data_IF_491279896728
#
_entry.id   IF_491279896728
#
_cell.length_a   1.000
_cell.length_b   1.000
_cell.length_c   1.000
_cell.angle_alpha   90.00
_cell.angle_beta   90.00
_cell.angle_gamma   90.00
#
_symmetry.space_group_name_H-M   'P 1'
#
loop_
_entity.id
_entity.type
_entity.pdbx_description
1 polymer ?
#
# COMPACT_ATOMS: atom_id res chain seq x y z
N UNK A 1 9.87 -1.98 -1.24
CA UNK A 1 10.54 -0.92 -2.41
C UNK A 1 10.14 -0.10 -2.06
N UNK A 2 10.55 0.93 -1.01
CA UNK A 2 9.96 2.27 -0.96
C UNK A 2 10.25 3.43 -1.42
N UNK A 3 9.54 4.63 -2.17
CA UNK A 3 10.00 5.44 -2.65
C UNK A 3 8.99 6.76 -2.20
N UNK A 4 9.61 7.96 -2.06
CA UNK A 4 9.12 9.42 -1.61
C UNK A 4 9.50 10.33 -3.00
N UNK A 5 7.95 10.61 -3.61
CA UNK A 5 8.08 11.58 -4.29
C UNK A 5 7.45 13.23 -4.13
N UNK A 6 7.77 14.24 -4.17
CA UNK A 6 7.24 15.61 -4.37
C UNK A 6 6.45 15.60 -5.60
N UNK A 7 4.67 15.61 -5.17
CA UNK A 7 3.58 15.38 -6.25
C UNK A 7 3.38 16.91 -6.13
N UNK A 8 3.34 17.56 -7.59
CA UNK A 8 2.75 19.04 -8.12
C UNK A 8 1.24 18.75 -8.43
N UNK A 9 0.49 19.09 -7.81
CA UNK A 9 -1.05 18.83 -8.31
C UNK A 9 -1.72 20.28 -8.29
N UNK A 10 -2.01 21.44 -9.25
CA UNK A 10 -2.62 22.22 -9.67
C UNK A 10 -1.79 23.32 -8.83
N UNK A 11 -2.21 23.73 -7.82
CA UNK A 11 -1.07 24.64 -6.66
C UNK A 11 -1.24 24.34 -5.42
N UNK A 12 -1.43 22.92 -5.29
CA UNK A 12 -1.03 22.01 -3.88
C UNK A 12 0.22 21.65 -4.04
N UNK A 13 1.37 21.11 -3.42
CA UNK A 13 2.27 20.15 -2.84
C UNK A 13 1.92 19.16 -1.79
N UNK A 14 2.40 17.92 -2.31
CA UNK A 14 2.45 17.15 -1.44
C UNK A 14 3.53 15.96 -1.44
N UNK A 15 3.85 15.77 -0.21
CA UNK A 15 4.90 14.44 -0.34
C UNK A 15 4.04 13.29 -0.57
N UNK A 16 4.53 12.23 -1.62
CA UNK A 16 3.70 10.77 -1.52
C UNK A 16 4.29 9.78 -0.93
N UNK A 17 4.31 8.68 -0.47
CA UNK A 17 5.24 7.57 -0.31
C UNK A 17 4.57 6.70 -0.70
N UNK A 18 5.16 6.01 -1.85
CA UNK A 18 4.75 4.65 -2.55
C UNK A 18 5.45 3.62 -1.71
N UNK A 19 5.28 2.48 -1.35
CA UNK A 19 5.68 1.32 -1.00
C UNK A 19 5.23 0.03 -2.27
N UNK A 20 5.84 -0.69 -2.25
CA UNK A 20 5.61 -1.51 -3.13
C UNK A 20 6.03 -2.65 -2.61
N UNK A 21 5.24 -3.94 -2.57
CA UNK A 21 5.58 -4.95 -2.15
C UNK A 21 5.67 -5.92 -3.09
N UNK A 22 6.70 -6.57 -3.07
CA UNK A 22 6.93 -7.70 -4.51
C UNK A 22 7.17 -9.32 -4.38
N UNK A 23 7.16 -9.40 -3.14
CA UNK A 23 6.57 -10.79 -2.11
C UNK A 23 5.45 -11.29 -2.48
N UNK A 24 4.36 -11.58 -3.38
CA UNK A 24 2.90 -11.76 -2.77
C UNK A 24 2.83 -11.32 -4.91
N UNK A 25 3.08 -12.86 -4.95
CA UNK A 25 2.31 -13.51 -6.30
C UNK A 25 1.22 -13.65 -6.42
N UNK A 26 0.67 -13.23 -8.10
CA UNK A 26 -1.02 -13.23 -8.47
C UNK A 26 -1.62 -14.74 -7.54
N UNK A 27 -2.78 -14.48 -7.14
CA UNK A 27 -3.58 -15.80 -7.05
C UNK A 27 -2.83 -16.71 -5.54
N UNK A 28 -2.05 -16.15 -5.02
CA UNK A 28 -1.35 -17.20 -3.53
C UNK A 28 -1.40 -16.28 -2.34
N UNK A 29 -0.93 -16.47 -1.74
CA UNK A 29 -0.35 -16.11 -0.28
C UNK A 29 0.84 -15.12 -0.63
N UNK A 30 1.04 -14.39 0.36
CA UNK A 30 2.69 -13.83 0.10
C UNK A 30 3.69 -14.83 0.31
N UNK A 31 4.63 -14.95 -0.01
CA UNK A 31 6.04 -15.92 -0.17
C UNK A 31 6.82 -15.31 1.11
N UNK A 32 6.35 -14.41 1.64
CA UNK A 32 6.99 -13.42 3.22
C UNK A 32 5.86 -13.13 3.68
N UNK A 33 5.39 -13.67 4.67
CA UNK A 33 4.03 -12.99 5.91
C UNK A 33 5.01 -11.82 6.70
N UNK A 34 6.11 -11.61 7.08
CA UNK A 34 6.11 -10.78 8.03
C UNK A 34 5.63 -9.34 7.09
N UNK A 35 6.38 -9.07 5.98
CA UNK A 35 6.21 -8.00 5.32
C UNK A 35 5.09 -7.88 4.97
N UNK A 36 4.32 -8.78 4.78
CA UNK A 36 3.38 -8.48 4.43
C UNK A 36 1.62 -7.86 5.63
N UNK A 37 2.09 -8.23 6.66
CA UNK A 37 1.88 -7.94 8.63
C UNK A 37 2.38 -6.67 8.34
N UNK A 38 3.77 -6.05 8.20
CA UNK A 38 4.37 -5.33 8.42
C UNK A 38 3.37 -4.15 7.11
N UNK A 39 3.49 -4.39 6.07
CA UNK A 39 2.31 -3.75 5.21
C UNK A 39 1.08 -3.08 5.76
N UNK A 40 0.24 -4.31 6.39
CA UNK A 40 -0.85 -4.21 7.20
C UNK A 40 -0.67 -2.91 7.99
N UNK A 41 -0.36 -3.39 8.98
CA UNK A 41 0.30 -2.08 10.46
C UNK A 41 0.48 -0.83 10.32
N UNK A 42 1.36 -0.83 8.75
CA UNK A 42 1.25 1.03 8.47
C UNK A 42 -0.21 1.15 7.72
N UNK A 43 -0.65 0.99 6.91
CA UNK A 43 -1.95 0.70 6.97
C UNK A 43 -3.02 1.49 7.78
N UNK A 44 -3.25 0.42 9.34
CA UNK A 44 -3.73 0.74 10.19
C UNK A 44 -3.30 1.69 10.81
N UNK A 45 -1.85 1.97 11.37
CA UNK A 45 -1.19 3.21 12.17
C UNK A 45 -1.53 4.25 11.10
N UNK A 46 -1.45 4.65 9.74
CA UNK A 46 -1.82 6.07 9.04
C UNK A 46 -3.06 6.90 10.07
N UNK A 47 -2.92 7.68 9.88
CA UNK A 47 -3.62 9.13 10.59
C UNK A 47 -4.71 9.17 9.72
N UNK A 48 -6.20 9.11 10.64
CA UNK A 48 -7.78 9.54 9.95
C UNK A 48 -7.28 10.60 9.09
N UNK A 49 -8.16 10.80 8.05
CA UNK A 49 -8.34 11.93 7.01
C UNK A 49 -6.99 11.93 6.13
N UNK A 50 -5.77 10.99 6.17
CA UNK A 50 -5.30 10.86 5.29
C UNK A 50 -5.56 9.67 4.13
N UNK A 51 -6.34 9.83 3.00
CA UNK A 51 -6.46 8.29 2.36
C UNK A 51 -5.70 7.67 1.66
N UNK A 52 -5.43 6.38 2.15
CA UNK A 52 -4.43 5.79 1.37
C UNK A 52 -5.14 5.10 0.01
N UNK A 53 -4.53 4.97 -1.14
CA UNK A 53 -4.68 4.32 -2.15
C UNK A 53 -3.39 3.00 -1.92
N UNK A 54 -4.65 1.53 -2.45
CA UNK A 54 -3.82 0.20 -1.98
C UNK A 54 -4.47 0.11 -3.42
N UNK A 55 -3.47 -1.15 -4.01
CA UNK A 55 -3.71 -1.80 -5.26
C UNK A 55 -2.80 -2.64 -5.89
N UNK A 56 -3.49 -3.55 -6.24
CA UNK A 56 -2.67 -4.82 -7.11
C UNK A 56 -2.73 -4.86 -8.49
N UNK A 57 -2.80 -5.48 -9.12
CA UNK A 57 -2.24 -6.05 -10.85
C UNK A 57 -4.32 -5.70 -11.24
N UNK A 58 -5.85 -6.71 -10.56
CA UNK A 58 -6.50 -6.47 -10.39
C UNK A 58 -7.34 -5.47 -9.69
N UNK A 59 -6.90 -5.47 -9.02
CA UNK A 59 -7.37 -4.09 -7.76
C UNK A 59 -8.51 -5.11 -6.60
N UNK A 60 -8.65 -6.22 -7.04
CA UNK A 60 -9.48 -7.05 -5.75
C UNK A 60 -8.58 -8.24 -5.07
N UNK A 61 -7.90 -9.27 -5.48
CA UNK A 61 -7.51 -10.36 -4.38
C UNK A 61 -6.17 -10.11 -3.15
N UNK A 62 -5.43 -9.81 -3.49
CA UNK A 62 -4.26 -9.00 -2.64
C UNK A 62 -4.92 -7.57 -2.03
N UNK A 63 -5.37 -6.47 -2.67
CA UNK A 63 -5.99 -5.45 -2.25
C UNK A 63 -6.80 -5.72 -0.97
N UNK A 64 -7.75 -6.78 -1.16
CA UNK A 64 -8.99 -6.91 -0.16
C UNK A 64 -8.08 -8.07 0.93
N UNK A 65 -7.57 -8.48 0.78
CA UNK A 65 -6.68 -8.96 1.81
C UNK A 65 -5.75 -8.22 2.55
N UNK A 66 -5.49 -7.49 2.37
CA UNK A 66 -4.61 -6.41 2.74
C UNK A 66 -5.23 -5.68 3.68
N UNK A 67 -5.92 -5.30 3.23
CA UNK A 67 -7.00 -3.99 3.93
C UNK A 67 -8.33 -4.62 4.44
N UNK A 68 -8.39 -6.06 4.30
CA UNK A 68 -9.52 -6.95 5.23
C UNK A 68 -9.67 -7.24 6.63
N UNK A 69 -10.90 -7.13 7.48
CA UNK A 69 -10.46 -7.05 9.26
C UNK A 69 -10.22 -7.83 9.93
#
# INVERSE_FOLDING_TARGET
MTSVWNVKCKERVFELRHIQYKKWPDHSAPSDTVGAVELHRLIRNCPKGHPIVVHCSAGIGRTCTLIGN
#
